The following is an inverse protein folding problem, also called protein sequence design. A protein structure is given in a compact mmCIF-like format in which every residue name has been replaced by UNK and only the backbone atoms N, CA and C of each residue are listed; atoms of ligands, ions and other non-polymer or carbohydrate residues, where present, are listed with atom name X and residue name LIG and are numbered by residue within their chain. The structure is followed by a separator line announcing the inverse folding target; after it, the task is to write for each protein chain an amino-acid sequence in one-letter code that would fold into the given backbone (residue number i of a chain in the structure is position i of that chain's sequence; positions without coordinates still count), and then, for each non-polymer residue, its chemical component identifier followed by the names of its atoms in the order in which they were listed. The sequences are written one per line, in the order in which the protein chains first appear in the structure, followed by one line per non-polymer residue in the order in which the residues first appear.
data_IF_357915785771
#
_entry.id   IF_357915785771
#
_cell.length_a   1.000
_cell.length_b   1.000
_cell.length_c   1.000
_cell.angle_alpha   90.00
_cell.angle_beta   90.00
_cell.angle_gamma   90.00
#
_symmetry.space_group_name_H-M   'P 1'
#
loop_
_entity.id
_entity.type
_entity.pdbx_description
1 polymer ?
#
# COMPACT_ATOMS: atom_id res chain seq x y z
N UNK A 1 -12.64 -10.29 -22.49
CA UNK A 1 -11.56 -10.36 -20.59
C UNK A 1 -11.30 -9.13 -20.97
N UNK A 2 -11.39 -8.07 -21.74
CA UNK A 2 -10.65 -6.71 -21.17
C UNK A 2 -12.04 -5.62 -20.41
N UNK A 3 -13.44 -5.90 -21.51
CA UNK A 3 -14.33 -5.23 -20.99
C UNK A 3 -14.84 -5.51 -20.07
N UNK A 4 -14.18 -6.63 -19.47
CA UNK A 4 -15.17 -7.26 -17.82
C UNK A 4 -14.00 -6.38 -16.81
N UNK A 5 -12.58 -6.34 -16.97
CA UNK A 5 -11.97 -5.29 -16.33
C UNK A 5 -12.09 -3.69 -16.59
N UNK A 6 -12.00 -3.63 -17.58
CA UNK A 6 -12.74 -1.72 -17.72
C UNK A 6 -14.02 -1.97 -16.87
N UNK A 7 -15.08 -2.19 -16.77
CA UNK A 7 -15.99 -2.11 -16.10
C UNK A 7 -15.76 -2.46 -14.72
N UNK A 8 -15.05 -3.42 -14.02
CA UNK A 8 -14.85 -3.42 -12.94
C UNK A 8 -13.44 -2.36 -12.09
N UNK A 9 -12.75 -1.41 -13.13
CA UNK A 9 -11.69 -0.16 -12.97
C UNK A 9 -12.95 0.70 -12.44
N UNK A 10 -13.91 0.89 -13.72
CA UNK A 10 -14.99 2.61 -13.86
C UNK A 10 -15.79 2.11 -12.44
N UNK A 11 -15.97 0.76 -12.07
CA UNK A 11 -16.86 0.34 -10.34
C UNK A 11 -16.17 0.65 -9.63
N UNK A 12 -14.67 0.44 -9.61
CA UNK A 12 -13.76 0.49 -8.44
C UNK A 12 -13.68 1.89 -8.37
N UNK A 13 -13.56 2.75 -9.33
CA UNK A 13 -13.12 4.01 -9.25
C UNK A 13 -14.22 4.88 -8.38
N UNK A 14 -15.28 4.48 -9.41
CA UNK A 14 -16.55 5.15 -9.26
C UNK A 14 -16.83 5.16 -7.34
N UNK A 15 -16.85 3.67 -6.50
CA UNK A 15 -16.71 3.33 -5.02
C UNK A 15 -15.58 3.75 -4.66
N UNK A 16 -14.38 4.12 -5.49
CA UNK A 16 -13.50 4.76 -4.45
C UNK A 16 -13.92 6.67 -4.34
N UNK A 17 -13.84 7.09 -5.31
CA UNK A 17 -14.27 8.50 -5.36
C UNK A 17 -15.72 8.41 -4.24
N UNK A 18 -16.67 8.01 -4.19
CA UNK A 18 -18.04 8.00 -3.55
C UNK A 18 -17.38 7.65 -1.93
N UNK A 19 -16.26 6.73 -1.53
CA UNK A 19 -16.06 6.28 -0.73
C UNK A 19 -15.09 7.02 -0.10
N UNK A 20 -13.77 7.79 -0.73
CA UNK A 20 -13.22 8.41 -0.02
C UNK A 20 -13.01 10.11 0.30
N UNK A 21 -14.30 10.07 -0.59
CA UNK A 21 -15.32 11.49 -0.14
C UNK A 21 -15.44 11.07 1.31
N UNK A 22 -16.08 10.20 1.82
CA UNK A 22 -16.77 9.87 2.99
C UNK A 22 -15.39 9.31 3.96
N UNK A 23 -14.59 8.35 3.55
CA UNK A 23 -13.82 8.26 4.20
C UNK A 23 -12.94 9.55 5.07
N UNK A 24 -12.55 10.34 4.41
CA UNK A 24 -12.13 11.76 4.85
C UNK A 24 -12.39 12.47 6.46
N UNK A 25 -14.05 12.05 5.94
CA UNK A 25 -15.73 13.08 6.66
C UNK A 25 -15.59 11.94 7.79
N UNK A 26 -14.68 10.76 7.74
CA UNK A 26 -15.35 9.85 8.65
C UNK A 26 -14.92 9.64 9.68
N UNK A 27 -15.73 9.93 11.10
CA UNK A 27 -15.16 10.52 12.57
C UNK A 27 -14.94 9.39 12.72
N UNK A 28 -13.28 8.78 12.95
CA UNK A 28 -13.13 7.31 13.74
C UNK A 28 -13.02 7.63 15.14
N UNK A 29 -13.82 7.50 15.31
CA UNK A 29 -14.48 7.17 16.81
C UNK A 29 -14.21 5.50 17.80
N UNK A 30 -13.44 4.62 16.57
CA UNK A 30 -13.08 3.46 17.36
C UNK A 30 -12.07 2.65 17.26
N UNK A 31 -11.48 1.82 17.54
CA UNK A 31 -10.59 1.01 16.86
C UNK A 31 -10.95 0.01 15.94
N UNK A 32 -12.16 -0.45 15.80
CA UNK A 32 -12.82 -0.96 14.84
C UNK A 32 -13.31 0.18 13.31
N UNK A 33 -13.29 1.15 13.66
CA UNK A 33 -13.33 2.28 12.57
C UNK A 33 -12.38 2.33 11.82
N UNK A 34 -11.07 2.64 12.80
CA UNK A 34 -9.78 2.52 12.21
C UNK A 34 -9.63 1.54 11.38
N UNK A 35 -9.92 -0.03 11.88
CA UNK A 35 -9.36 -1.21 11.14
C UNK A 35 -10.37 -1.28 9.88
N UNK A 36 -11.38 -1.10 9.71
CA UNK A 36 -12.45 -0.80 8.62
C UNK A 36 -11.82 0.16 7.49
N UNK A 37 -11.56 1.49 7.84
CA UNK A 37 -10.77 2.36 6.79
C UNK A 37 -9.70 2.08 6.19
N UNK A 38 -8.62 1.55 7.07
CA UNK A 38 -7.76 0.74 6.95
C UNK A 38 -7.25 -0.30 5.55
N UNK A 39 -8.72 -1.48 6.08
CA UNK A 39 -8.77 -2.53 5.31
C UNK A 39 -9.21 -1.50 4.38
N UNK A 40 -9.80 -0.82 4.03
CA UNK A 40 -10.68 -0.36 2.69
C UNK A 40 -9.25 0.30 1.73
N UNK A 41 -8.78 1.13 2.36
CA UNK A 41 -7.60 2.03 1.88
C UNK A 41 -6.48 1.10 1.41
N UNK A 42 -6.08 0.48 2.03
CA UNK A 42 -5.21 -0.32 2.01
C UNK A 42 -5.41 -1.58 0.61
N UNK A 43 -6.27 -2.27 0.44
CA UNK A 43 -7.32 -3.09 -0.46
C UNK A 43 -7.25 -1.99 -1.82
N UNK A 44 -8.06 -1.04 -1.99
CA UNK A 44 -7.61 -0.29 -2.90
C UNK A 44 -6.03 0.15 -3.85
N UNK A 45 -5.54 0.87 -2.49
CA UNK A 45 -4.16 0.83 -2.97
C UNK A 45 -3.14 -0.22 -3.52
N UNK A 46 -3.42 -1.60 -3.40
CA UNK A 46 -3.23 -2.82 -4.27
C UNK A 46 -3.82 -2.63 -5.35
N UNK A 47 -5.32 -2.41 -5.24
CA UNK A 47 -5.73 -3.02 -6.55
C UNK A 47 -5.44 -2.13 -7.43
N UNK A 48 -5.18 -0.61 -7.20
CA UNK A 48 -4.58 0.51 -8.06
C UNK A 48 -3.53 0.06 -8.40
N UNK A 49 -2.34 -0.47 -7.89
CA UNK A 49 -1.13 -0.94 -8.26
C UNK A 49 -1.07 -2.04 -8.88
N UNK A 50 -1.88 -3.19 -8.58
CA UNK A 50 -1.92 -4.31 -9.68
C UNK A 50 -2.48 -3.67 -10.93
N UNK A 51 -3.39 -2.64 -11.44
CA UNK A 51 -3.75 -2.15 -12.81
C UNK A 51 -2.95 -1.45 -13.36
N UNK A 52 -1.96 -1.01 -12.61
CA UNK A 52 -0.86 0.24 -13.26
C UNK A 52 -1.07 1.52 -12.56
N UNK A 53 -2.19 1.92 -12.22
CA UNK A 53 -2.42 2.95 -11.33
C UNK A 53 -1.42 3.45 -10.37
N UNK A 54 0.02 3.89 -10.46
CA UNK A 54 1.03 3.54 -9.69
C UNK A 54 0.71 5.01 -8.61
N UNK A 55 0.09 6.05 -9.55
CA UNK A 55 0.23 7.51 -8.39
C UNK A 55 -0.85 7.16 -7.67
N UNK A 56 -2.55 6.71 -7.81
CA UNK A 56 -3.43 6.64 -6.62
C UNK A 56 -3.19 5.72 -6.04
N UNK A 57 -2.19 4.81 -6.14
CA UNK A 57 -1.86 3.70 -5.38
C UNK A 57 -1.04 4.42 -3.98
N UNK A 58 -0.09 4.94 -4.84
CA UNK A 58 1.01 5.67 -3.55
C UNK A 58 0.33 6.55 -2.84
N UNK A 59 -0.50 7.37 -3.49
CA UNK A 59 -1.38 8.01 -2.57
C UNK A 59 -2.45 7.56 -1.23
N UNK A 60 -2.93 6.33 -1.67
CA UNK A 60 -3.59 5.64 -0.67
C UNK A 60 -2.49 4.72 0.14
N UNK A 61 -1.98 4.69 -0.47
CA UNK A 61 -0.50 3.55 0.63
C UNK A 61 0.08 4.68 1.46
N UNK A 62 0.18 5.73 1.51
CA UNK A 62 0.13 7.50 1.99
C UNK A 62 -0.11 7.29 2.96
N UNK A 63 -1.90 7.04 2.65
CA UNK A 63 -2.68 7.54 3.94
C UNK A 63 -3.06 6.52 4.33
N UNK A 64 -3.04 5.49 4.17
CA UNK A 64 -3.05 4.60 4.93
C UNK A 64 -1.64 4.13 6.37
N UNK A 65 0.14 4.54 5.69
CA UNK A 65 0.92 4.96 6.17
C UNK A 65 1.02 5.69 7.47
N UNK A 66 0.01 6.76 7.14
CA UNK A 66 -0.84 8.12 8.11
C UNK A 66 -1.20 7.91 9.41
N UNK A 67 -2.63 6.69 9.01
CA UNK A 67 -3.61 6.25 9.89
C UNK A 67 -2.59 5.76 10.86
N UNK A 68 -1.53 4.69 9.93
CA UNK A 68 -1.13 3.73 11.28
C UNK A 68 -0.25 4.43 11.80
N UNK A 69 0.69 5.36 11.69
CA UNK A 69 1.06 6.19 12.72
C UNK A 69 0.89 7.20 13.33
N UNK A 70 -0.44 7.25 13.61
CA UNK A 70 -1.29 8.18 14.26
C UNK A 70 -1.90 7.52 15.33
N UNK A 71 -1.80 6.06 15.03
CA UNK A 71 -2.84 5.15 15.48
C UNK A 71 -1.97 4.10 16.20
N UNK A 72 -0.72 4.15 16.08
CA UNK A 72 0.48 3.13 16.52
C UNK A 72 -0.09 1.26 15.58
N UNK A 73 -0.55 1.60 14.69
CA UNK A 73 -0.64 0.30 14.03
C UNK A 73 0.28 -0.42 13.14
N UNK A 74 0.60 -1.49 13.89
CA UNK A 74 1.72 -2.19 12.72
C UNK A 74 1.68 -2.84 11.58
N UNK A 75 0.32 -3.70 11.82
CA UNK A 75 0.23 -4.23 10.68
C UNK A 75 0.13 -4.35 9.45
N UNK A 76 -0.84 -3.03 9.08
CA UNK A 76 -0.83 -2.65 7.76
C UNK A 76 0.30 -1.63 7.20
N UNK A 77 0.99 -0.98 7.99
CA UNK A 77 2.00 -0.08 7.91
C UNK A 77 3.43 -0.74 7.16
N UNK A 78 3.13 -2.44 7.53
CA UNK A 78 4.47 -2.92 6.72
C UNK A 78 3.84 -3.31 5.58
N UNK A 79 2.95 -3.59 5.52
CA UNK A 79 2.46 -3.89 4.26
C UNK A 79 2.17 -2.77 3.20
N UNK A 80 1.88 -1.94 3.45
CA UNK A 80 1.31 -0.60 2.45
C UNK A 80 3.25 -0.26 2.73
N UNK A 81 3.88 0.05 3.27
CA UNK A 81 5.59 0.28 2.89
C UNK A 81 6.06 -0.58 1.74
N UNK A 82 5.69 -2.19 2.67
CA UNK A 82 6.33 -2.63 1.26
C UNK A 82 5.22 -2.43 -0.53
N UNK A 83 4.68 -2.26 0.06
CA UNK A 83 3.69 -2.36 -1.83
C UNK A 83 4.11 -0.81 -2.05
N UNK A 84 4.13 0.15 -1.44
CA UNK A 84 5.00 1.50 -2.12
C UNK A 84 6.43 1.02 -2.52
N UNK A 85 7.11 0.06 -1.96
CA UNK A 85 8.90 -0.05 -2.34
C UNK A 85 8.36 -0.84 -4.28
N UNK A 86 7.21 -1.98 -4.23
CA UNK A 86 7.06 -2.34 -5.39
C UNK A 86 6.34 -1.56 -6.08
N UNK A 87 5.96 -0.32 -6.46
CA UNK A 87 4.99 0.46 -6.83
C UNK A 87 6.66 1.40 -7.50
N UNK A 88 7.65 1.77 -6.74
CA UNK A 88 8.49 2.73 -7.07
C UNK A 88 9.18 1.36 -7.78
N UNK A 89 9.49 0.35 -7.47
CA UNK A 89 10.44 -0.57 -8.62
C UNK A 89 9.95 -0.47 -9.78
N UNK A 90 8.42 -0.56 -10.01
CA UNK A 90 7.38 -0.98 -10.65
C UNK A 90 7.15 0.98 -11.88
N UNK A 91 7.57 2.10 -11.06
CA UNK A 91 8.07 3.30 -11.53
C UNK A 91 9.65 3.42 -12.31
N UNK A 92 10.32 2.32 -11.86
CA UNK A 92 11.63 2.73 -12.55
C UNK A 92 12.62 3.76 -11.59
N UNK A 93 11.72 4.13 -10.20
CA UNK A 93 12.80 4.99 -9.49
C UNK A 93 13.96 4.49 -9.37
N UNK A 94 14.86 5.38 -9.02
CA UNK A 94 16.31 5.20 -8.58
C UNK A 94 16.15 3.39 -8.08
N UNK A 95 17.72 3.10 -7.94
CA UNK A 95 17.73 1.87 -7.27
C UNK A 95 17.96 2.20 -5.71
N UNK A 96 18.59 3.24 -5.59
CA UNK A 96 18.85 3.94 -3.93
C UNK A 96 17.29 4.29 -3.22
N UNK A 97 16.54 4.85 -3.92
CA UNK A 97 15.12 5.04 -3.28
C UNK A 97 14.61 3.95 -3.21
N UNK A 98 14.30 2.50 -4.07
CA UNK A 98 13.88 1.29 -4.37
C UNK A 98 14.49 0.59 -2.74
N UNK A 99 15.81 0.93 -2.57
CA UNK A 99 16.21 -0.03 -1.62
C UNK A 99 16.24 0.78 -0.49
N UNK A 100 15.90 2.11 -0.11
CA UNK A 100 15.27 2.77 0.64
C UNK A 100 14.20 2.43 1.52
N UNK A 101 13.29 2.50 0.65
CA UNK A 101 11.46 1.94 0.93
C UNK A 101 11.50 0.90 1.12
N UNK A 102 12.87 0.10 1.09
CA UNK A 102 12.50 -1.08 1.42
C UNK A 102 13.13 -1.85 2.59
N UNK A 103 13.96 -1.26 3.01
CA UNK A 103 14.66 -0.88 4.49
C UNK A 103 13.39 -0.77 5.47
N UNK A 104 13.10 0.29 4.98
CA UNK A 104 11.75 0.97 5.55
C UNK A 104 10.99 -0.08 5.70
N UNK A 105 10.19 -0.60 4.81
CA UNK A 105 8.95 -1.77 5.26
C UNK A 105 9.81 -3.06 6.14
N UNK A 106 11.39 -3.66 5.93
CA UNK A 106 12.04 -4.43 6.56
C UNK A 106 11.87 -4.37 8.09
N UNK A 107 12.07 -2.97 8.61
CA UNK A 107 12.26 -2.65 9.78
C UNK A 107 10.81 -3.15 9.99
N UNK A 108 9.61 -2.33 9.55
CA UNK A 108 7.90 -2.67 10.16
C UNK A 108 7.76 -4.03 9.95
N UNK A 109 8.03 -4.75 8.74
CA UNK A 109 7.58 -6.43 8.78
C UNK A 109 8.90 -7.21 9.90
N UNK A 110 10.02 -6.80 10.39
CA UNK A 110 10.20 -7.13 11.46
C UNK A 110 9.80 -6.96 12.37
N UNK A 111 9.69 -5.86 13.12
CA UNK A 111 8.71 -5.36 14.14
C UNK A 111 7.43 -6.88 14.29
N UNK A 112 6.80 -6.74 13.30
CA UNK A 112 5.52 -7.71 12.94
C UNK A 112 5.82 -8.79 13.08
N UNK A 113 6.88 -9.61 12.62
CA UNK A 113 7.33 -10.51 12.76
C UNK A 113 7.10 -11.47 11.74
N UNK A 114 6.48 -10.38 10.63
CA UNK A 114 5.95 -11.04 9.40
C UNK A 114 7.17 -11.69 8.45
N UNK A 115 7.36 -12.83 9.04
CA UNK A 115 8.78 -13.48 7.90
C UNK A 115 8.22 -13.87 6.52
N UNK A 116 7.16 -14.22 6.07
CA UNK A 116 6.67 -13.82 4.55
C UNK A 116 7.10 -12.66 3.66
N UNK A 117 6.74 -11.67 4.39
CA UNK A 117 7.19 -10.17 3.65
C UNK A 117 8.71 -10.11 4.04
N UNK A 118 9.24 -10.61 4.91
CA UNK A 118 10.84 -10.11 5.14
C UNK A 118 11.02 -10.93 3.93
N UNK A 119 11.02 -12.46 3.95
CA UNK A 119 11.17 -12.84 2.80
C UNK A 119 11.14 -12.08 1.52
N UNK A 120 10.13 -12.14 1.09
CA UNK A 120 10.03 -11.18 -0.23
C UNK A 120 10.37 -9.89 -0.50
N UNK A 121 10.98 -8.65 0.78
CA UNK A 121 11.97 -7.50 0.81
C UNK A 121 12.92 -8.12 0.35
N UNK A 122 13.14 -9.29 1.13
CA UNK A 122 14.44 -9.85 0.84
C UNK A 122 15.22 -9.95 -0.22
N UNK A 123 14.21 -10.80 -1.09
CA UNK A 123 14.09 -11.14 -2.43
C UNK A 123 14.32 -9.83 -3.67
N UNK A 124 13.08 -9.25 -3.42
CA UNK A 124 12.99 -7.58 -3.81
C UNK A 124 15.07 -7.27 -3.86
N UNK A 125 15.24 -6.71 -2.52
CA UNK A 125 16.32 -6.38 -2.25
C UNK A 125 17.61 -7.30 -3.37
N UNK A 126 17.70 -8.38 -3.67
CA UNK A 126 18.83 -8.80 -3.80
C UNK A 126 18.47 -9.04 -5.37
N UNK A 127 17.57 -8.97 -6.07
CA UNK A 127 17.03 -8.27 -7.29
C UNK A 127 18.08 -6.89 -7.95
N UNK A 128 17.20 -5.65 -6.93
CA UNK A 128 17.55 -4.75 -7.05
C UNK A 128 19.29 -4.39 -7.07
N UNK A 129 20.47 -5.40 -6.14
CA UNK A 129 21.68 -5.10 -5.88
C UNK A 129 22.78 -5.80 -7.09
N UNK A 130 22.30 -6.30 -8.39
CA UNK A 130 23.12 -7.24 -9.16
C UNK A 130 23.17 -6.63 -9.81
N UNK A 131 24.30 -5.83 -10.46
CA UNK A 131 25.08 -5.42 -11.30
C UNK A 131 25.87 -6.70 -12.01
#
# INVERSE_FOLDING_TARGET
MVYAREKELEKAEVYFNRVFEKIYTYPIHTTEDIWRVLNIVFHCGVFFAQDGDLETSDALLNYAIDICSDNHLTYYLARAAAQLAKNAQAKNKSKAEVLELIQDALAFAKINKNKKLIDELNRMKKNDTID
#
